data_IF_015822720558
#
_entry.id   IF_015822720558
#
_cell.length_a   1.000
_cell.length_b   1.000
_cell.length_c   1.000
_cell.angle_alpha   90.00
_cell.angle_beta   90.00
_cell.angle_gamma   90.00
#
_symmetry.space_group_name_H-M   'P 1'
#
loop_
_entity.id
_entity.type
_entity.pdbx_description
1 polymer ?
#
# COMPACT_ATOMS: atom_id res chain seq x y z
N UNK A 1 44.65 24.57 -4.01
CA UNK A 1 43.33 23.02 -3.66
C UNK A 1 42.53 24.52 -2.26
N UNK A 2 41.59 24.99 -3.05
CA UNK A 2 40.40 25.78 -2.47
C UNK A 2 39.40 26.96 -3.64
N UNK A 3 38.47 26.14 -4.06
CA UNK A 3 37.13 26.64 -4.64
C UNK A 3 35.99 26.23 -4.27
N UNK A 4 35.66 27.49 -3.69
CA UNK A 4 34.41 28.15 -3.09
C UNK A 4 33.51 27.55 -4.18
N UNK A 5 32.35 26.04 -3.72
CA UNK A 5 31.46 26.38 -4.32
C UNK A 5 29.99 26.62 -4.08
N UNK A 6 29.61 27.39 -3.55
CA UNK A 6 27.87 28.26 -3.27
C UNK A 6 27.68 27.94 -4.88
N UNK A 7 26.36 27.01 -4.77
CA UNK A 7 24.94 28.09 -4.98
C UNK A 7 24.49 26.81 -5.67
N UNK A 8 22.93 27.14 -4.93
CA UNK A 8 21.49 26.92 -5.36
C UNK A 8 20.58 25.85 -5.31
N UNK A 9 19.78 26.14 -4.13
CA UNK A 9 18.76 25.13 -3.86
C UNK A 9 17.62 25.00 -5.31
N UNK A 10 16.88 23.89 -5.68
CA UNK A 10 16.20 24.07 -6.22
C UNK A 10 15.10 23.14 -5.45
N UNK A 11 14.17 23.49 -5.56
CA UNK A 11 12.39 22.88 -5.08
C UNK A 11 12.08 21.60 -4.67
N UNK A 12 11.82 21.20 -3.52
CA UNK A 12 11.23 19.97 -3.19
C UNK A 12 9.90 20.72 -2.90
N UNK A 13 8.79 20.78 -3.88
CA UNK A 13 7.55 20.98 -4.45
C UNK A 13 7.09 19.40 -3.57
N UNK A 14 6.27 19.52 -2.10
CA UNK A 14 5.54 18.67 -1.41
C UNK A 14 3.81 19.48 -2.22
N UNK A 15 3.30 19.02 -2.93
CA UNK A 15 2.27 19.29 -2.96
C UNK A 15 1.09 18.45 -1.73
N UNK A 16 1.15 19.41 -0.84
CA UNK A 16 -0.13 19.02 0.17
C UNK A 16 -1.41 19.37 -0.31
N UNK A 17 -2.54 18.28 -0.67
CA UNK A 17 -3.99 18.60 -0.71
C UNK A 17 -4.90 18.19 0.33
N UNK A 18 -5.16 19.22 1.29
CA UNK A 18 -5.85 19.40 2.21
C UNK A 18 -7.38 19.95 2.06
N UNK A 19 -8.50 19.38 2.33
CA UNK A 19 -9.99 19.83 2.13
C UNK A 19 -10.79 18.89 2.64
N UNK A 20 -10.79 18.73 3.97
CA UNK A 20 -11.45 20.15 4.87
C UNK A 20 -13.41 19.64 5.37
N UNK A 21 -13.11 18.88 6.35
CA UNK A 21 -14.41 18.84 7.03
C UNK A 21 -14.53 18.44 8.80
N UNK A 22 -14.85 20.11 9.05
CA UNK A 22 -15.46 20.18 10.50
C UNK A 22 -16.94 19.67 10.62
N UNK A 23 -17.28 19.40 11.75
CA UNK A 23 -18.18 18.28 12.58
C UNK A 23 -17.70 18.43 14.23
N UNK A 24 -18.08 19.06 14.94
CA UNK A 24 -17.66 19.14 16.18
C UNK A 24 -19.59 19.01 16.59
N UNK A 25 -19.60 17.95 17.77
CA UNK A 25 -20.70 17.42 18.32
C UNK A 25 -20.10 16.87 19.82
N UNK A 26 -20.74 17.54 20.80
CA UNK A 26 -20.47 17.18 22.45
C UNK A 26 -20.79 15.57 22.46
N UNK A 27 -20.45 15.31 24.09
CA UNK A 27 -20.85 14.24 24.58
C UNK A 27 -22.33 13.94 25.33
N UNK A 28 -23.01 13.09 25.81
CA UNK A 28 -23.10 12.51 27.25
C UNK A 28 -23.59 11.15 27.46
N UNK A 29 -23.13 10.32 28.35
CA UNK A 29 -23.77 9.68 28.98
C UNK A 29 -24.34 8.05 28.38
N UNK A 30 -23.66 6.98 28.88
CA UNK A 30 -24.24 6.22 29.52
C UNK A 30 -23.15 4.54 29.83
N UNK A 31 -23.04 4.56 31.18
CA UNK A 31 -22.93 3.68 32.10
C UNK A 31 -22.13 2.27 31.66
N UNK A 32 -20.97 1.39 32.50
CA UNK A 32 -20.77 0.15 32.48
C UNK A 32 -21.37 -1.11 32.32
N UNK A 33 -20.84 -2.04 31.91
CA UNK A 33 -21.09 -3.39 32.02
C UNK A 33 -19.65 -3.98 31.74
N UNK A 34 -19.83 -4.00 33.23
CA UNK A 34 -18.35 -5.42 34.04
C UNK A 34 -19.49 -6.53 33.18
N UNK A 35 -18.34 -7.41 32.20
CA UNK A 35 -18.55 -8.46 31.91
C UNK A 35 -16.81 -9.29 32.14
N UNK A 36 -16.94 -9.31 33.49
CA UNK A 36 -15.34 -10.18 33.76
C UNK A 36 -15.41 -11.36 33.00
N UNK A 37 -14.31 -11.44 31.92
CA UNK A 37 -13.60 -13.14 31.52
C UNK A 37 -12.37 -12.78 31.95
N UNK A 38 -11.97 -13.86 32.62
CA UNK A 38 -10.86 -13.47 33.13
C UNK A 38 -9.27 -13.63 32.59
N UNK A 39 -8.43 -13.51 33.30
CA UNK A 39 -6.73 -14.08 33.13
C UNK A 39 -6.25 -13.89 32.22
N UNK A 40 -5.35 -13.13 32.03
CA UNK A 40 -3.92 -12.48 31.37
C UNK A 40 -3.77 -13.22 30.36
N UNK A 41 -3.87 -11.96 29.10
CA UNK A 41 -3.73 -12.39 27.63
C UNK A 41 -3.86 -11.23 26.63
N UNK A 42 -3.94 -9.86 27.76
CA UNK A 42 -4.41 -8.38 26.51
C UNK A 42 -2.92 -7.46 26.48
N UNK A 43 -2.09 -8.07 26.89
CA UNK A 43 -0.38 -7.31 27.13
C UNK A 43 0.07 -8.21 25.95
N UNK A 44 0.35 -9.39 25.81
CA UNK A 44 1.27 -9.91 24.85
C UNK A 44 0.86 -9.68 23.40
N UNK A 45 -0.62 -9.66 23.38
CA UNK A 45 -0.93 -9.86 21.87
C UNK A 45 -0.73 -8.25 21.08
N UNK A 46 -0.85 -7.22 22.69
CA UNK A 46 -0.13 -5.95 21.89
C UNK A 46 1.22 -5.79 21.65
N UNK A 47 1.95 -6.40 22.15
CA UNK A 47 3.45 -6.22 21.86
C UNK A 47 4.08 -7.22 20.77
N UNK A 48 3.10 -8.20 20.37
CA UNK A 48 3.22 -9.08 19.53
C UNK A 48 2.44 -8.45 18.08
N UNK A 49 1.62 -7.47 18.20
CA UNK A 49 1.77 -6.20 17.29
C UNK A 49 2.55 -5.48 16.67
N UNK A 50 2.90 -5.12 18.33
CA UNK A 50 4.32 -3.84 17.66
C UNK A 50 4.82 -4.59 16.99
N UNK A 51 5.67 -5.99 17.43
CA UNK A 51 7.00 -6.77 16.62
C UNK A 51 6.67 -7.01 15.39
N UNK A 52 4.95 -7.25 14.85
CA UNK A 52 4.74 -7.48 13.86
C UNK A 52 5.12 -6.34 12.78
N UNK A 53 4.36 -4.96 13.62
CA UNK A 53 4.58 -3.96 12.45
C UNK A 53 6.53 -3.24 12.56
N UNK A 54 6.84 -4.06 13.35
CA UNK A 54 8.67 -3.76 13.06
C UNK A 54 9.12 -4.39 12.70
N UNK A 55 8.81 -5.40 12.10
CA UNK A 55 9.07 -6.76 11.21
C UNK A 55 8.58 -6.52 9.79
N UNK A 56 7.63 -5.90 9.43
CA UNK A 56 6.84 -5.27 8.60
C UNK A 56 7.52 -3.91 7.66
N UNK A 57 8.13 -3.32 8.74
CA UNK A 57 9.03 -2.20 8.55
C UNK A 57 10.49 -2.55 7.62
N UNK A 58 10.59 -3.55 7.92
CA UNK A 58 11.92 -3.64 7.36
C UNK A 58 11.67 -4.02 5.73
N UNK A 59 10.84 -4.09 5.09
CA UNK A 59 9.93 -4.61 3.75
C UNK A 59 9.62 -3.73 3.39
N UNK A 60 9.52 -3.08 1.74
CA UNK A 60 8.70 -2.12 1.07
C UNK A 60 8.07 -3.28 -0.40
N UNK A 61 7.14 -2.37 -0.73
CA UNK A 61 6.94 -3.13 -2.11
C UNK A 61 5.96 -4.94 -1.90
N UNK A 62 5.99 -5.23 -2.93
CA UNK A 62 5.36 -6.66 -2.81
C UNK A 62 5.72 -7.52 -2.06
N UNK A 63 6.83 -7.58 -1.94
CA UNK A 63 7.85 -8.62 -0.60
C UNK A 63 7.25 -7.97 0.34
N UNK A 64 6.62 -6.60 1.00
CA UNK A 64 6.38 -6.70 2.73
C UNK A 64 4.34 -7.30 2.13
N UNK A 65 3.40 -7.19 1.36
CA UNK A 65 2.94 -7.89 1.18
C UNK A 65 3.00 -9.28 1.12
N UNK A 66 3.47 -9.97 0.59
CA UNK A 66 3.70 -11.31 0.70
C UNK A 66 4.41 -11.73 2.06
N UNK A 67 4.69 -10.81 2.59
CA UNK A 67 4.97 -11.64 4.19
C UNK A 67 4.40 -11.44 5.01
N UNK A 68 3.47 -10.19 4.96
CA UNK A 68 1.87 -10.19 5.63
C UNK A 68 0.91 -11.52 5.84
N UNK A 69 1.10 -11.87 4.44
CA UNK A 69 0.03 -12.74 4.28
C UNK A 69 0.38 -13.82 4.40
N UNK A 70 1.79 -14.16 4.13
CA UNK A 70 2.35 -15.59 4.59
C UNK A 70 2.42 -15.43 6.32
N UNK A 71 2.25 -14.85 6.91
CA UNK A 71 2.01 -14.44 8.49
C UNK A 71 0.99 -14.44 9.28
N UNK A 72 0.07 -13.89 8.63
CA UNK A 72 -1.50 -14.37 8.55
C UNK A 72 -1.84 -15.75 8.64
N UNK A 73 -0.98 -16.56 7.58
CA UNK A 73 -1.74 -17.58 6.82
C UNK A 73 -1.00 -18.84 8.21
N UNK A 74 0.21 -18.33 8.90
CA UNK A 74 1.38 -19.95 9.19
C UNK A 74 1.17 -19.55 11.03
N UNK A 75 0.25 -18.15 11.43
CA UNK A 75 0.87 -17.69 12.80
C UNK A 75 -0.21 -18.75 14.10
N UNK A 76 -1.23 -18.99 13.31
CA UNK A 76 -1.95 -19.38 14.49
C UNK A 76 -2.87 -18.59 15.65
N UNK A 77 -2.22 -17.43 16.08
CA UNK A 77 -2.99 -16.38 16.90
C UNK A 77 -3.72 -15.35 16.04
N UNK A 78 -5.06 -15.64 16.30
CA UNK A 78 -5.99 -14.61 15.33
C UNK A 78 -5.90 -12.92 15.50
N UNK A 79 -5.10 -12.96 16.75
CA UNK A 79 -4.71 -11.37 16.73
C UNK A 79 -3.77 -10.95 15.86
N UNK A 80 -2.71 -11.84 15.63
CA UNK A 80 -1.56 -11.38 14.54
C UNK A 80 -2.24 -11.89 13.35
N UNK A 81 -2.84 -12.58 13.58
CA UNK A 81 -3.44 -12.77 11.73
C UNK A 81 -4.41 -11.53 11.60
N UNK A 82 -5.22 -10.99 12.00
CA UNK A 82 -6.07 -9.91 11.82
C UNK A 82 -5.06 -8.93 12.04
N UNK A 83 -3.91 -8.48 12.35
CA UNK A 83 -3.30 -7.47 12.44
C UNK A 83 -2.81 -7.65 11.22
N UNK A 84 -1.99 -8.69 11.10
CA UNK A 84 -1.35 -8.81 9.20
C UNK A 84 -1.61 -8.66 8.15
N UNK A 85 -3.40 -8.78 8.49
CA UNK A 85 -4.67 -9.05 7.14
C UNK A 85 -5.00 -7.54 6.84
N UNK A 86 -4.73 -6.98 8.34
CA UNK A 86 -5.22 -5.11 8.22
C UNK A 86 -4.01 -4.16 7.31
N UNK A 87 -2.70 -4.74 8.11
CA UNK A 87 -1.55 -3.89 7.18
C UNK A 87 -1.71 -4.25 5.99
N UNK A 88 -1.96 -5.54 5.53
CA UNK A 88 -1.61 -6.10 3.94
C UNK A 88 -2.89 -5.54 3.07
N UNK A 89 -4.31 -5.46 3.46
CA UNK A 89 -5.18 -4.94 3.20
C UNK A 89 -4.98 -3.30 2.75
N UNK A 90 -4.46 -2.54 3.69
CA UNK A 90 -4.04 -1.25 3.59
C UNK A 90 -2.79 -0.52 2.57
N UNK A 91 -1.82 -1.48 3.03
CA UNK A 91 -0.56 -1.22 2.07
C UNK A 91 -0.85 -2.12 0.73
N UNK A 92 -1.81 -3.07 0.54
CA UNK A 92 -2.39 -3.22 -1.06
C UNK A 92 -3.08 -2.18 -1.67
N UNK A 93 -3.97 -1.62 -0.93
CA UNK A 93 -5.21 -0.32 -1.11
C UNK A 93 -4.21 0.64 -1.49
N UNK A 94 -3.40 1.18 -0.94
CA UNK A 94 -2.49 2.69 -1.05
C UNK A 94 -1.16 1.91 -2.33
N UNK A 95 -1.04 0.44 -2.73
CA UNK A 95 -0.43 0.94 -3.67
C UNK A 95 -0.95 0.35 -5.43
N UNK A 96 -2.57 -0.05 -5.08
CA UNK A 96 -3.15 -0.14 -5.82
C UNK A 96 -2.77 -1.27 -6.75
N UNK A 97 -2.77 -2.21 -5.75
CA UNK A 97 -2.44 -4.20 -5.73
C UNK A 97 -3.87 -4.95 -5.42
N UNK A 98 -4.72 -4.68 -6.74
CA UNK A 98 -6.01 -5.21 -6.85
C UNK A 98 -5.87 -6.82 -6.77
N UNK A 99 -5.52 -7.67 -6.71
CA UNK A 99 -5.14 -8.77 -6.48
C UNK A 99 -4.76 -9.44 -5.22
N UNK A 100 -3.55 -8.55 -4.13
CA UNK A 100 -3.75 -8.65 -2.99
C UNK A 100 -4.67 -8.35 -2.29
N UNK A 101 -5.19 -7.10 -2.53
CA UNK A 101 -6.21 -6.35 -1.88
C UNK A 101 -7.59 -7.46 -1.86
N UNK A 102 -8.21 -7.67 -2.70
CA UNK A 102 -8.73 -8.93 -2.74
C UNK A 102 -8.29 -10.08 -2.29
N UNK A 103 -7.21 -10.76 -2.35
CA UNK A 103 -7.02 -11.73 -1.23
C UNK A 103 -7.09 -11.68 0.04
N UNK A 104 -6.39 -10.36 0.83
CA UNK A 104 -6.81 -9.89 2.14
C UNK A 104 -8.23 -9.37 2.54
N UNK A 105 -8.93 -8.33 1.75
CA UNK A 105 -10.12 -8.63 2.20
C UNK A 105 -11.39 -10.01 2.67
N UNK A 106 -11.13 -11.09 1.16
CA UNK A 106 -11.69 -12.29 1.48
C UNK A 106 -10.90 -13.13 2.68
N UNK A 107 -9.92 -12.81 2.97
CA UNK A 107 -9.22 -13.65 4.69
C UNK A 107 -9.74 -12.97 5.59
N UNK A 108 -9.89 -11.72 5.31
CA UNK A 108 -10.44 -10.75 6.83
C UNK A 108 -11.50 -11.11 6.98
N UNK A 109 -13.01 -11.49 5.79
CA UNK A 109 -14.16 -11.83 6.07
C UNK A 109 -14.74 -11.15 7.04
N UNK A 110 -15.13 -9.88 7.25
CA UNK A 110 -16.04 -8.81 8.00
C UNK A 110 -15.31 -9.24 9.21
N UNK A 111 -14.29 -9.62 9.59
CA UNK A 111 -13.97 -9.83 10.61
C UNK A 111 -13.69 -8.49 11.59
N UNK A 112 -13.01 -7.43 10.77
CA UNK A 112 -12.59 -6.11 10.58
C UNK A 112 -13.56 -5.19 10.49
N UNK A 113 -14.91 -5.44 10.53
CA UNK A 113 -16.01 -4.71 10.10
C UNK A 113 -16.04 -4.06 8.79
N UNK A 114 -16.87 -3.08 8.63
CA UNK A 114 -17.48 -2.87 7.15
C UNK A 114 -16.15 -1.91 6.71
N UNK A 115 -15.40 -1.25 7.23
CA UNK A 115 -14.19 -0.96 6.81
C UNK A 115 -13.47 -0.94 5.85
N UNK A 116 -13.46 -2.82 6.13
CA UNK A 116 -12.11 -3.53 5.53
C UNK A 116 -13.30 -4.63 4.73
N UNK A 117 -13.78 -4.27 3.60
CA UNK A 117 -15.00 -4.99 3.33
C UNK A 117 -14.08 -4.74 1.92
N UNK A 118 -14.33 -6.08 0.73
CA UNK A 118 -13.95 -5.65 -0.64
C UNK A 118 -15.02 -4.67 -1.24
N UNK A 119 -14.50 -3.19 -1.84
CA UNK A 119 -14.71 -2.42 -2.29
C UNK A 119 -14.58 -3.02 -3.99
N UNK A 120 -15.51 -3.51 -4.34
CA UNK A 120 -15.61 -3.88 -5.99
C UNK A 120 -15.20 -2.99 -6.94
N UNK A 121 -15.84 -1.81 -6.89
CA UNK A 121 -15.96 -0.46 -7.65
C UNK A 121 -14.58 0.33 -7.82
N UNK A 122 -14.11 0.19 -6.32
CA UNK A 122 -12.76 0.61 -6.55
C UNK A 122 -11.55 0.20 -6.87
N UNK A 123 -11.66 -1.53 -7.09
CA UNK A 123 -10.97 -2.61 -7.34
C UNK A 123 -10.80 -2.45 -9.58
N UNK A 124 -12.90 -2.38 -9.71
CA UNK A 124 -12.64 -1.78 -11.22
C UNK A 124 -12.12 -0.85 -11.73
N UNK A 125 -12.12 0.27 -11.04
CA UNK A 125 -11.74 1.56 -11.30
C UNK A 125 -10.05 1.67 -11.31
N UNK A 126 -9.25 1.26 -10.33
CA UNK A 126 -7.70 0.92 -10.67
C UNK A 126 -8.00 -0.20 -11.55
N UNK A 127 -7.68 -1.40 -11.83
CA UNK A 127 -8.40 -2.08 -13.27
C UNK A 127 -8.21 -1.31 -14.62
N UNK A 128 -8.97 -0.60 -14.71
CA UNK A 128 -9.38 0.30 -15.64
C UNK A 128 -8.02 1.07 -16.14
N UNK A 129 -7.72 1.69 -15.16
CA UNK A 129 -6.57 2.61 -15.04
C UNK A 129 -4.89 2.19 -15.60
N UNK A 130 -4.75 0.93 -14.83
CA UNK A 130 -3.80 0.00 -15.29
C UNK A 130 -4.03 -0.25 -16.43
N UNK A 131 -5.34 -0.86 -17.22
CA UNK A 131 -5.30 -1.41 -18.48
C UNK A 131 -5.26 0.00 -19.41
N UNK A 132 -5.77 1.25 -19.09
CA UNK A 132 -5.29 2.43 -20.13
C UNK A 132 -3.82 2.96 -20.38
N UNK A 133 -3.03 2.54 -19.01
CA UNK A 133 -1.63 3.07 -18.69
C UNK A 133 -1.03 2.08 -19.32
N UNK A 134 -1.47 0.80 -19.53
CA UNK A 134 -0.39 -0.36 -20.29
C UNK A 134 -0.78 0.22 -22.14
N UNK A 135 -2.05 0.38 -22.67
CA UNK A 135 -2.47 0.86 -23.44
C UNK A 135 -1.41 1.68 -24.49
N UNK A 136 -1.41 2.94 -23.56
CA UNK A 136 -0.75 4.15 -23.84
C UNK A 136 0.74 3.53 -23.71
N UNK A 137 1.45 2.91 -22.51
CA UNK A 137 3.20 2.16 -22.89
C UNK A 137 3.04 1.86 -23.63
N UNK A 138 2.33 0.57 -24.37
CA UNK A 138 2.39 -0.13 -25.54
C UNK A 138 2.65 0.73 -27.03
N UNK A 139 1.59 1.93 -26.73
CA UNK A 139 1.63 2.60 -28.39
C UNK A 139 3.27 3.71 -28.04
N UNK A 140 3.68 4.13 -26.98
CA UNK A 140 4.86 4.45 -26.76
C UNK A 140 5.88 3.69 -27.34
N UNK A 141 6.06 2.36 -26.34
CA UNK A 141 6.90 1.86 -27.06
C UNK A 141 7.47 1.01 -28.66
N UNK A 142 6.02 0.95 -29.39
CA UNK A 142 5.86 0.88 -30.57
C UNK A 142 6.65 2.16 -31.49
N UNK A 143 6.25 3.46 -30.92
CA UNK A 143 6.58 4.32 -31.43
C UNK A 143 8.92 4.28 -31.50
N UNK A 144 9.14 3.66 -29.86
CA UNK A 144 10.48 3.52 -29.76
C UNK A 144 11.02 2.64 -30.61
N UNK A 145 10.58 1.34 -30.77
CA UNK A 145 10.93 0.06 -31.88
C UNK A 145 11.30 0.77 -32.97
N UNK A 146 10.53 1.50 -33.69
CA UNK A 146 10.30 2.01 -34.76
C UNK A 146 11.03 3.50 -35.24
N UNK A 147 11.82 3.86 -34.19
CA UNK A 147 12.38 4.76 -34.27
C UNK A 147 14.01 4.73 -34.18
N UNK A 148 14.32 3.10 -34.19
CA UNK A 148 15.84 2.58 -34.20
C UNK A 148 16.50 3.13 -35.43
N UNK A 149 17.73 3.95 -35.60
CA UNK A 149 18.37 4.73 -36.56
C UNK A 149 19.10 3.35 -36.86
N UNK A 150 18.51 3.58 -38.69
CA UNK A 150 18.95 2.37 -39.66
C UNK A 150 20.60 2.66 -39.71
N UNK A 151 21.55 2.22 -39.44
CA UNK A 151 23.08 2.12 -40.06
C UNK A 151 23.24 3.14 -40.91
N UNK A 152 24.17 4.37 -40.72
CA UNK A 152 24.71 5.29 -42.43
C UNK A 152 25.01 4.22 -43.18
N UNK A 153 24.86 4.18 -44.68
CA UNK A 153 25.25 3.39 -45.87
C UNK A 153 26.75 3.85 -45.77
N UNK A 154 27.53 2.67 -46.08
CA UNK A 154 28.79 3.16 -46.30
C UNK A 154 29.48 3.92 -47.30
N UNK A 155 29.59 5.48 -47.35
CA UNK A 155 30.18 6.40 -48.05
C UNK A 155 31.69 5.71 -48.83
N UNK A 156 31.37 4.60 -49.91
CA UNK A 156 32.42 4.45 -50.55
C UNK A 156 33.23 5.75 -51.55
N UNK A 157 33.76 6.77 -51.14
CA UNK A 157 34.30 7.61 -51.92
C UNK A 157 35.75 6.65 -52.77
N UNK A 158 35.22 6.89 -54.09
CA UNK A 158 36.21 6.11 -55.43
C UNK A 158 37.17 7.17 -55.74
#
# INVERSE_FOLDING_TARGET
MDVESEVSADAAAAATNGLGGAGEAAAEDAEAVVVTNGLAGGGEASAEQRSLEAYAALYSGRTRLARLVFIAQRCGVEAIELAALRMAYDEAKAREDTAFYREAALRINGRLGPTHLLDQDWVDSVNHRAEQRKENLETELEVYKVRKPSPPSPTINL
#
